data_IF_631600975739
#
_entry.id   IF_631600975739
#
_cell.length_a   1.000
_cell.length_b   1.000
_cell.length_c   1.000
_cell.angle_alpha   90.00
_cell.angle_beta   90.00
_cell.angle_gamma   90.00
#
_symmetry.space_group_name_H-M   'P 1'
#
loop_
_entity.id
_entity.type
_entity.pdbx_description
1 polymer ?
#
# COMPACT_ATOMS: atom_id res chain seq x y z
N UNK A 1 13.48 20.74 6.56
CA UNK A 1 14.63 19.28 6.56
C UNK A 1 13.20 18.02 6.47
N UNK A 2 12.80 17.47 5.15
CA UNK A 2 12.73 15.97 5.52
C UNK A 2 13.82 14.97 5.65
N UNK A 3 12.94 14.17 6.94
CA UNK A 3 13.26 13.04 7.75
C UNK A 3 13.31 11.95 6.83
N UNK A 4 14.21 11.35 6.27
CA UNK A 4 14.23 10.24 5.75
C UNK A 4 13.86 8.59 6.55
N UNK A 5 12.71 7.92 6.64
CA UNK A 5 12.66 6.84 7.82
C UNK A 5 13.12 5.51 6.31
N UNK A 6 13.99 5.21 7.39
CA UNK A 6 13.75 3.33 6.57
C UNK A 6 12.92 2.46 7.19
N UNK A 7 12.60 1.42 6.11
CA UNK A 7 11.64 0.91 6.92
C UNK A 7 11.41 0.28 8.14
N UNK A 8 12.56 0.30 9.02
CA UNK A 8 12.00 -0.46 10.46
C UNK A 8 11.60 0.72 10.85
N UNK A 9 12.67 1.87 10.86
CA UNK A 9 12.25 3.13 11.34
C UNK A 9 10.74 3.57 11.23
N UNK A 10 10.07 3.40 10.06
CA UNK A 10 9.13 3.53 9.89
C UNK A 10 7.87 2.34 10.49
N UNK A 11 8.24 1.63 10.72
CA UNK A 11 7.57 0.49 11.54
C UNK A 11 7.38 0.19 12.62
N UNK A 12 8.95 0.62 13.27
CA UNK A 12 9.08 1.45 14.95
C UNK A 12 8.05 2.34 15.48
N UNK A 13 7.96 3.98 14.07
CA UNK A 13 7.84 5.06 14.24
C UNK A 13 6.13 4.95 14.18
N UNK A 14 5.77 4.09 13.40
CA UNK A 14 3.96 3.63 13.30
C UNK A 14 3.28 3.25 14.37
N UNK A 15 4.04 1.71 14.91
CA UNK A 15 3.76 1.03 16.31
C UNK A 15 3.28 2.32 17.68
N UNK A 16 4.93 2.82 17.61
CA UNK A 16 4.80 3.56 18.92
C UNK A 16 3.74 4.48 18.86
N UNK A 17 3.18 5.65 17.66
CA UNK A 17 2.09 6.66 17.32
C UNK A 17 0.69 5.88 17.64
N UNK A 18 0.44 4.74 16.74
CA UNK A 18 -0.70 3.68 16.91
C UNK A 18 -1.40 3.23 18.50
N UNK A 19 -0.14 2.74 19.27
CA UNK A 19 -0.07 2.62 20.44
C UNK A 19 -0.73 3.55 21.22
N UNK A 20 -0.49 5.03 20.82
CA UNK A 20 -0.89 6.20 21.37
C UNK A 20 -2.38 6.39 21.23
N UNK A 21 -3.10 6.22 20.36
CA UNK A 21 -4.64 6.25 20.02
C UNK A 21 -5.22 5.43 20.22
N UNK A 22 -6.40 6.21 21.30
CA UNK A 22 -7.63 5.70 21.74
C UNK A 22 -8.57 4.62 21.04
N UNK A 23 -8.77 3.19 21.34
CA UNK A 23 -9.71 2.40 20.76
C UNK A 23 -8.74 2.07 19.49
N UNK A 24 -7.75 2.22 19.18
CA UNK A 24 -6.76 1.31 17.49
C UNK A 24 -6.72 0.06 17.68
N UNK A 25 -7.25 -0.56 16.40
CA UNK A 25 -6.99 -2.00 16.22
C UNK A 25 -5.97 -2.95 16.29
N UNK A 26 -5.45 -3.71 17.15
CA UNK A 26 -3.80 -3.93 17.06
C UNK A 26 -3.46 -4.18 16.18
N UNK A 27 -2.08 -3.55 15.78
CA UNK A 27 -1.35 -3.43 14.37
C UNK A 27 -0.69 -4.91 14.60
N UNK A 28 0.12 -5.95 13.15
CA UNK A 28 0.94 -6.48 13.38
C UNK A 28 1.98 -6.75 13.97
N UNK A 29 2.54 -8.13 14.39
CA UNK A 29 3.89 -7.75 15.60
C UNK A 29 4.61 -6.71 14.41
N UNK A 30 5.58 -6.43 15.42
CA UNK A 30 6.96 -5.58 14.63
C UNK A 30 7.63 -6.18 13.50
N UNK A 31 7.94 -7.11 13.79
CA UNK A 31 8.55 -8.26 12.07
C UNK A 31 7.99 -8.16 11.13
N UNK A 32 6.43 -8.72 11.57
CA UNK A 32 5.77 -8.64 10.47
C UNK A 32 5.34 -7.36 9.51
N UNK A 33 5.40 -6.14 10.59
CA UNK A 33 4.80 -5.05 9.91
C UNK A 33 6.05 -4.40 9.30
N UNK A 34 7.21 -4.68 9.85
CA UNK A 34 8.77 -4.06 9.51
C UNK A 34 9.26 -4.87 7.96
N UNK A 35 8.61 -6.26 7.81
CA UNK A 35 8.62 -7.21 6.88
C UNK A 35 7.83 -6.33 5.59
N UNK A 36 6.76 -6.53 5.80
CA UNK A 36 5.15 -5.83 5.20
C UNK A 36 5.87 -4.42 4.27
N UNK A 37 6.32 -3.35 5.33
CA UNK A 37 7.23 -2.09 4.84
C UNK A 37 8.05 -2.20 4.23
N UNK A 38 8.97 -3.23 4.25
CA UNK A 38 10.51 -2.95 3.68
C UNK A 38 9.91 -3.85 2.38
N UNK A 39 9.49 -4.91 2.14
CA UNK A 39 9.02 -5.34 0.42
C UNK A 39 8.62 -4.78 0.15
N UNK A 40 7.60 -3.51 0.44
CA UNK A 40 6.85 -2.25 -0.42
C UNK A 40 7.69 -1.14 -0.82
N UNK A 41 8.75 -0.88 0.44
CA UNK A 41 9.72 0.22 -0.11
C UNK A 41 10.81 -0.62 -1.20
N UNK A 42 11.11 -1.78 -1.14
CA UNK A 42 12.26 -2.49 -2.22
C UNK A 42 11.44 -2.59 -3.67
N UNK A 43 10.06 -2.39 -3.73
CA UNK A 43 9.33 -2.97 -4.63
C UNK A 43 9.19 -1.20 -5.30
N UNK A 44 9.11 -0.07 -4.79
CA UNK A 44 8.68 0.88 -5.05
C UNK A 44 10.30 1.55 -5.89
N UNK A 45 11.02 0.89 -6.13
CA UNK A 45 12.50 1.25 -6.31
C UNK A 45 12.59 0.47 -7.91
N UNK A 46 11.42 -0.70 -7.86
CA UNK A 46 11.69 -1.32 -9.40
C UNK A 46 10.64 -0.60 -10.66
N UNK A 47 11.12 -1.13 -11.17
CA UNK A 47 10.31 -0.63 -13.27
C UNK A 47 10.18 -1.63 -13.35
N UNK A 48 8.35 -1.07 -14.29
CA UNK A 48 7.88 -2.24 -14.85
C UNK A 48 7.49 -1.51 -16.25
N UNK A 49 7.72 -2.11 -17.49
CA UNK A 49 7.63 -1.27 -18.58
C UNK A 49 7.99 0.27 -18.92
N UNK A 50 9.05 0.64 -18.22
CA UNK A 50 9.85 1.93 -17.83
C UNK A 50 8.83 2.49 -17.26
N UNK A 51 7.95 1.85 -16.42
CA UNK A 51 7.57 2.93 -15.90
C UNK A 51 7.49 2.23 -13.72
N UNK A 52 7.76 3.32 -12.97
CA UNK A 52 7.97 2.45 -11.43
C UNK A 52 6.67 1.90 -11.21
N UNK A 53 7.08 1.19 -10.11
CA UNK A 53 6.12 0.01 -9.68
C UNK A 53 5.41 1.36 -8.23
N UNK A 54 4.24 1.19 -8.87
CA UNK A 54 3.56 2.00 -7.99
C UNK A 54 1.99 1.24 -7.82
N UNK A 55 1.82 0.64 -6.32
CA UNK A 55 0.21 -0.05 -6.19
C UNK A 55 -0.05 0.78 -4.66
N UNK A 56 -1.36 0.11 -4.49
CA UNK A 56 -1.71 0.15 -2.61
C UNK A 56 -2.12 -1.43 -2.38
N UNK A 57 -1.99 -1.70 -0.79
CA UNK A 57 -1.62 -3.15 -0.44
C UNK A 57 -2.15 -2.43 0.67
N UNK A 58 -3.21 -4.04 1.30
CA UNK A 58 -3.20 -4.13 2.54
C UNK A 58 -3.06 -5.48 3.25
N UNK A 59 -2.86 -5.37 4.25
CA UNK A 59 -2.73 -6.29 5.64
C UNK A 59 -3.14 -6.96 6.00
N UNK A 60 -4.33 -7.84 5.54
CA UNK A 60 -5.50 -8.47 6.33
C UNK A 60 -5.76 -9.80 5.52
N UNK A 61 -6.32 -10.68 6.84
CA UNK A 61 -7.12 -12.06 6.78
C UNK A 61 -8.33 -11.50 5.98
N UNK A 62 -9.08 -12.76 4.81
CA UNK A 62 -10.36 -13.21 4.25
C UNK A 62 -10.96 -12.96 5.48
N UNK A 63 -10.97 -13.22 7.32
CA UNK A 63 -11.86 -13.05 8.07
C UNK A 63 -11.85 -11.52 8.59
N UNK A 64 -10.75 -10.84 8.77
CA UNK A 64 -11.21 -9.44 9.08
C UNK A 64 -11.71 -8.66 8.02
N UNK A 65 -11.46 -8.96 7.00
CA UNK A 65 -12.26 -7.76 5.60
C UNK A 65 -13.65 -8.55 5.47
N UNK A 66 -13.97 -9.64 6.17
CA UNK A 66 -15.73 -9.75 5.95
C UNK A 66 -16.38 -9.05 7.27
N UNK A 67 -15.22 -8.29 8.12
CA UNK A 67 -15.91 -7.52 8.85
C UNK A 67 -16.61 -6.30 8.90
N UNK A 68 -18.01 -5.86 9.12
CA UNK A 68 -19.25 -4.97 8.71
C UNK A 68 -18.67 -3.68 8.76
N UNK A 69 -17.40 -3.52 9.60
CA UNK A 69 -16.95 -1.91 10.25
C UNK A 69 -15.91 -1.80 9.46
N UNK A 70 -15.13 -2.58 8.28
CA UNK A 70 -14.09 -2.26 7.51
C UNK A 70 -14.65 -1.47 6.24
N UNK A 71 -15.91 -1.15 6.05
CA UNK A 71 -15.87 -0.43 4.59
C UNK A 71 -17.74 -0.36 5.08
N UNK A 72 -18.72 1.19 4.98
CA UNK A 72 -19.30 1.56 4.40
C UNK A 72 -19.63 1.48 3.31
N UNK A 73 -19.03 0.64 2.14
CA UNK A 73 -19.18 1.03 0.53
C UNK A 73 -18.53 -0.94 0.20
N UNK A 74 -18.20 -1.92 1.36
CA UNK A 74 -18.18 -3.00 0.89
C UNK A 74 -16.71 -3.35 0.10
N UNK A 75 -15.82 -4.68 -0.20
CA UNK A 75 -14.96 -4.75 -1.10
C UNK A 75 -15.39 -5.95 -1.92
N UNK A 76 -14.91 -6.28 -2.80
CA UNK A 76 -14.84 -7.36 -3.74
C UNK A 76 -13.50 -8.01 -3.45
N UNK A 77 -13.30 -9.09 -3.55
CA UNK A 77 -12.30 -9.71 -2.85
C UNK A 77 -11.85 -11.35 -4.08
N UNK A 78 -11.07 -10.64 -4.97
CA UNK A 78 -10.51 -11.48 -6.21
C UNK A 78 -9.33 -12.32 -5.20
N UNK A 79 -9.93 -13.90 -5.01
CA UNK A 79 -8.38 -14.82 -4.58
C UNK A 79 -7.68 -15.21 -5.87
N UNK A 80 -6.36 -15.17 -5.33
CA UNK A 80 -5.54 -15.90 -6.44
C UNK A 80 -5.67 -17.33 -6.17
N UNK A 81 -5.58 -18.36 -7.22
CA UNK A 81 -6.26 -19.55 -6.94
C UNK A 81 -4.71 -20.07 -6.70
N UNK A 82 -3.49 -19.80 -6.17
CA UNK A 82 -2.63 -20.51 -4.89
C UNK A 82 -1.72 -18.99 -4.68
N UNK A 83 -2.27 -19.08 -3.30
CA UNK A 83 -0.96 -17.96 -2.71
C UNK A 83 0.47 -17.91 -3.17
N UNK A 84 1.07 -16.46 -3.17
CA UNK A 84 2.44 -16.25 -3.66
C UNK A 84 3.51 -15.36 -2.50
N UNK A 85 4.13 -15.67 -2.47
CA UNK A 85 5.55 -15.19 -1.70
C UNK A 85 5.28 -13.44 -1.49
N UNK A 86 5.31 -13.23 -0.76
CA UNK A 86 4.96 -11.43 -0.52
C UNK A 86 7.16 -10.80 -0.48
N UNK A 87 6.75 -10.53 -2.20
CA UNK A 87 8.49 -10.53 -2.61
C UNK A 87 8.03 -9.23 -3.49
N UNK A 88 9.32 -8.53 -3.43
CA UNK A 88 9.46 -7.46 -4.52
C UNK A 88 9.05 -7.35 -5.90
N UNK A 89 9.12 -8.59 -6.15
CA UNK A 89 9.18 -9.00 -7.72
C UNK A 89 7.63 -9.33 -8.03
N UNK A 90 6.63 -9.72 -7.26
CA UNK A 90 5.65 -10.28 -7.30
C UNK A 90 4.82 -8.84 -7.23
N UNK A 91 4.98 -8.19 -6.56
CA UNK A 91 4.80 -6.58 -6.50
C UNK A 91 4.89 -6.15 -7.78
N UNK A 92 5.90 -5.89 -8.52
CA UNK A 92 5.94 -5.55 -9.88
C UNK A 92 5.42 -6.14 -10.29
N UNK A 93 5.30 -7.32 -10.82
CA UNK A 93 4.33 -8.41 -11.47
C UNK A 93 3.38 -7.75 -11.70
N UNK A 94 2.64 -7.82 -10.49
CA UNK A 94 1.02 -7.53 -10.35
C UNK A 94 0.81 -6.02 -9.98
N UNK A 95 1.98 -5.01 -10.27
CA UNK A 95 1.12 -3.72 -10.00
C UNK A 95 0.73 -3.21 -11.31
N UNK A 96 0.48 -3.78 -12.63
CA UNK A 96 -0.07 -2.93 -13.72
C UNK A 96 -1.71 -3.47 -13.96
N UNK A 97 -1.64 -4.58 -12.92
CA UNK A 97 -3.24 -4.90 -13.01
C UNK A 97 -3.84 -4.09 -11.81
N UNK A 98 -2.83 -3.74 -11.02
CA UNK A 98 -3.85 -2.85 -9.38
C UNK A 98 -4.17 -1.60 -10.39
N UNK A 99 -5.70 -1.20 -10.68
CA UNK A 99 -5.80 -0.17 -10.88
C UNK A 99 -6.13 0.79 -10.00
N UNK A 100 -5.43 1.94 -9.82
CA UNK A 100 -5.69 3.17 -8.78
C UNK A 100 -6.57 3.96 -8.84
N UNK A 101 -7.43 4.48 -7.78
CA UNK A 101 -7.47 4.45 -6.39
C UNK A 101 -8.41 3.17 -6.06
N UNK A 102 -8.49 1.99 -6.96
CA UNK A 102 -9.66 1.20 -5.58
C UNK A 102 -9.44 -0.25 -5.59
N UNK A 103 -8.23 -0.71 -6.26
CA UNK A 103 -7.84 -1.88 -5.90
C UNK A 103 -6.32 -1.70 -5.13
N UNK A 104 -6.22 -2.94 -4.47
CA UNK A 104 -5.09 -3.37 -3.23
C UNK A 104 -4.74 -4.43 -3.57
N UNK A 105 -3.37 -4.76 -3.26
CA UNK A 105 -2.42 -6.11 -3.15
C UNK A 105 -3.46 -6.71 -1.64
N UNK A 106 -3.97 -7.70 -1.77
CA UNK A 106 -4.20 -8.54 -0.79
C UNK A 106 -3.11 -9.21 0.26
N UNK A 107 -2.32 -9.03 1.64
CA UNK A 107 -1.37 -9.92 1.98
C UNK A 107 -1.99 -9.89 3.35
N UNK A 108 -1.06 -11.30 3.34
CA UNK A 108 -1.76 -11.81 5.38
C UNK A 108 -0.24 -13.04 5.32
N UNK A 109 -0.33 -12.52 6.80
CA UNK A 109 0.57 -13.86 7.56
C UNK A 109 0.14 -15.10 7.14
N UNK A 110 0.45 -16.11 6.78
CA UNK A 110 0.49 -17.72 7.12
C UNK A 110 1.14 -17.65 8.55
N UNK A 111 0.75 -19.28 8.77
CA UNK A 111 1.01 -19.93 9.82
C UNK A 111 2.05 -20.00 10.08
N UNK A 112 3.09 -20.11 9.04
CA UNK A 112 4.20 -20.12 9.45
C UNK A 112 5.12 -18.99 9.64
N UNK A 113 4.64 -17.57 9.91
CA UNK A 113 4.88 -16.35 9.90
C UNK A 113 4.97 -15.55 8.53
N UNK A 114 5.26 -16.43 7.54
CA UNK A 114 5.65 -15.67 6.49
C UNK A 114 4.56 -15.05 6.11
N UNK A 115 4.66 -13.65 5.04
CA UNK A 115 3.78 -12.65 4.29
C UNK A 115 3.63 -13.02 3.15
N UNK A 116 2.54 -13.56 2.38
CA UNK A 116 2.00 -14.09 1.56
C UNK A 116 0.71 -13.19 0.96
N UNK A 117 1.05 -12.98 -0.78
CA UNK A 117 0.17 -12.15 -1.30
C UNK A 117 -0.96 -13.76 -1.86
N UNK A 118 -2.10 -12.85 -1.15
CA UNK A 118 -3.32 -14.18 -1.17
C UNK A 118 -4.76 -13.68 -2.20
N UNK A 119 -4.61 -12.15 -2.55
CA UNK A 119 -5.37 -11.58 -3.20
C UNK A 119 -5.51 -10.29 -4.23
N UNK A 120 -6.49 -9.72 -4.44
CA UNK A 120 -6.47 -8.57 -4.71
C UNK A 120 -8.02 -7.86 -4.50
N UNK A 121 -8.03 -6.52 -3.49
CA UNK A 121 -9.61 -5.90 -3.22
C UNK A 121 -9.83 -5.15 -4.18
N UNK A 122 -11.43 -4.98 -4.63
CA UNK A 122 -11.46 -3.93 -5.14
C UNK A 122 -12.23 -2.97 -4.43
N UNK A 123 -12.51 -1.43 -3.86
CA UNK A 123 -13.37 -1.15 -3.27
C UNK A 123 -14.25 -0.66 -4.49
N UNK A 124 -15.87 -0.91 -4.14
CA UNK A 124 -16.50 0.33 -4.91
C UNK A 124 -16.31 1.73 -4.54
N UNK A 125 -15.45 2.59 -4.10
CA UNK A 125 -14.90 3.73 -3.51
C UNK A 125 -13.31 3.46 -3.34
N UNK A 126 -12.74 4.63 -3.96
CA UNK A 126 -11.50 4.82 -3.59
C UNK A 126 -11.01 4.59 -2.42
N UNK A 127 -10.13 3.89 -1.78
CA UNK A 127 -9.91 3.34 -0.48
C UNK A 127 -9.52 4.37 0.40
N UNK A 128 -8.44 5.17 -0.25
CA UNK A 128 -8.17 6.61 0.72
C UNK A 128 -8.90 7.71 0.16
N UNK A 129 -10.21 7.43 -0.12
CA UNK A 129 -11.30 8.70 0.39
C UNK A 129 -12.12 8.02 1.63
N UNK A 130 -12.09 8.57 2.84
CA UNK A 130 -13.26 8.75 3.94
C UNK A 130 -14.05 9.14 3.34
N UNK A 131 -15.56 9.53 4.16
CA UNK A 131 -16.80 9.85 3.69
C UNK A 131 -16.33 11.23 4.95
N UNK A 132 -16.41 12.73 4.54
CA UNK A 132 -16.41 13.51 5.06
C UNK A 132 -14.67 14.01 4.88
N UNK A 133 -14.00 13.10 4.13
CA UNK A 133 -12.61 13.80 3.91
C UNK A 133 -12.49 14.74 2.65
N UNK A 134 -11.71 15.92 3.11
CA UNK A 134 -11.74 16.53 1.82
C UNK A 134 -11.01 15.71 1.06
N UNK A 135 -11.32 16.01 -0.65
CA UNK A 135 -10.32 15.00 -1.48
C UNK A 135 -9.25 15.77 -1.41
N UNK A 136 -8.16 14.22 -1.31
CA UNK A 136 -6.42 15.20 -1.27
C UNK A 136 -6.28 16.12 -2.23
N UNK A 137 -5.76 17.54 -1.42
CA UNK A 137 -5.74 18.66 -2.02
C UNK A 137 -3.91 18.08 -3.23
N UNK A 138 -4.59 18.31 -4.47
CA UNK A 138 -3.90 18.29 -5.43
C UNK A 138 -2.64 18.53 -5.05
N UNK A 139 -1.51 17.61 -4.66
CA UNK A 139 0.06 17.71 -4.57
C UNK A 139 0.68 18.62 -5.75
N UNK A 140 -0.04 20.07 -5.76
CA UNK A 140 1.13 20.85 -6.89
C UNK A 140 2.49 20.54 -6.36
N UNK A 141 3.05 19.52 -7.07
CA UNK A 141 4.62 19.33 -7.18
C UNK A 141 4.85 21.28 -7.75
N UNK A 142 5.95 21.62 -6.77
CA UNK A 142 6.23 22.69 -6.88
C UNK A 142 6.66 23.44 -7.93
N UNK A 143 5.94 24.27 -9.18
CA UNK A 143 6.25 24.50 -10.01
C UNK A 143 7.48 24.65 -10.62
N UNK A 144 8.48 25.12 -9.64
CA UNK A 144 10.33 25.05 -9.89
C UNK A 144 10.29 23.41 -10.20
N UNK A 145 9.89 22.50 -10.21
CA UNK A 145 10.44 21.60 -11.29
C UNK A 145 9.56 20.85 -12.92
N UNK A 146 8.72 22.13 -12.96
CA UNK A 146 8.25 21.84 -14.47
C UNK A 146 9.23 22.90 -15.51
N UNK A 147 9.93 23.32 -15.04
CA UNK A 147 10.53 24.47 -15.78
C UNK A 147 12.05 23.92 -16.48
N UNK A 148 11.95 22.97 -17.20
CA UNK A 148 13.08 21.76 -17.55
C UNK A 148 13.04 21.35 -19.20
N UNK A 149 12.20 21.82 -19.73
CA UNK A 149 12.29 20.72 -21.14
C UNK A 149 11.64 21.57 -22.05
N UNK A 150 11.47 22.84 -22.96
CA UNK A 150 11.69 22.83 -24.17
C UNK A 150 12.54 24.39 -24.37
N UNK A 151 13.74 24.06 -25.19
CA UNK A 151 14.32 25.63 -25.51
C UNK A 151 14.77 24.32 -26.76
N UNK A 152 14.26 23.78 -28.31
CA UNK A 152 14.99 23.48 -29.30
C UNK A 152 13.75 24.29 -30.38
N UNK A 153 14.29 25.32 -30.89
CA UNK A 153 14.44 25.56 -32.48
C UNK A 153 14.41 26.98 -32.64
N UNK A 154 15.34 27.17 -33.35
CA UNK A 154 15.34 28.87 -33.60
C UNK A 154 17.18 29.35 -33.85
#
# INVERSE_FOLDING_TARGET
MAVAYYPGELAAALHARWLALPAAVPLPEPPVLTQFLSTIYQASLLQEEGRGVECHVVLATEQQLAHPSLAPGGYHVLALGEPRPWEEQEIRRLSPAVARPSTLLAVRAATTGDLVLWGLLVADAPWDYLPGSLPPASSTVPAVLEAGGRDRAG
#
